data_IF_125214281111
#
_entry.id   IF_125214281111
#
_cell.length_a   1.000
_cell.length_b   1.000
_cell.length_c   1.000
_cell.angle_alpha   90.00
_cell.angle_beta   90.00
_cell.angle_gamma   90.00
#
_symmetry.space_group_name_H-M   'P 1'
#
loop_
_entity.id
_entity.type
_entity.pdbx_description
1 polymer ?
#
# COMPACT_ATOMS: atom_id res chain seq x y z
N UNK A 1 6.51 2.00 44.72
CA UNK A 1 5.63 3.08 44.25
C UNK A 1 5.80 3.34 42.79
N UNK A 2 5.86 2.56 41.81
CA UNK A 2 5.22 3.32 40.67
C UNK A 2 4.87 2.04 39.33
N UNK A 3 4.07 2.16 38.84
CA UNK A 3 2.74 1.11 38.51
C UNK A 3 2.94 1.38 37.05
N UNK A 4 2.87 0.15 36.11
CA UNK A 4 2.45 -0.21 34.86
C UNK A 4 1.12 0.63 34.24
N UNK A 5 1.48 1.12 33.27
CA UNK A 5 0.00 1.74 32.97
C UNK A 5 0.13 1.43 31.07
N UNK A 6 -0.66 0.15 30.59
CA UNK A 6 -0.47 -0.02 29.57
C UNK A 6 -2.08 0.37 28.98
N UNK A 7 -2.32 1.25 28.14
CA UNK A 7 -3.32 1.37 27.05
C UNK A 7 -2.95 2.01 25.86
N UNK A 8 -3.11 0.80 24.96
CA UNK A 8 -3.27 1.00 23.68
C UNK A 8 -5.21 0.97 23.49
N UNK A 9 -4.97 2.06 22.12
CA UNK A 9 -6.67 1.97 21.64
C UNK A 9 -6.55 3.17 20.91
N UNK A 10 -6.06 2.81 19.43
CA UNK A 10 -6.19 4.19 18.74
C UNK A 10 -7.41 3.61 17.83
N UNK A 11 -8.71 4.13 17.74
CA UNK A 11 -10.09 3.87 17.04
C UNK A 11 -10.34 4.95 16.07
N UNK A 12 -10.44 4.72 14.88
CA UNK A 12 -10.63 5.86 14.44
C UNK A 12 -12.11 5.50 13.85
N UNK A 13 -12.76 5.99 14.28
CA UNK A 13 -14.60 6.32 14.30
C UNK A 13 -14.45 7.80 13.27
N UNK A 14 -15.01 8.23 12.19
CA UNK A 14 -15.57 8.75 11.22
C UNK A 14 -17.27 8.56 10.59
N UNK A 15 -17.84 8.82 11.59
CA UNK A 15 -19.58 8.91 11.06
C UNK A 15 -19.57 10.24 10.13
N UNK A 16 -20.11 10.32 9.07
CA UNK A 16 -20.14 10.95 8.20
C UNK A 16 -21.90 11.25 8.41
N UNK A 17 -22.20 12.48 9.34
CA UNK A 17 -23.96 12.54 9.10
C UNK A 17 -23.50 13.61 7.76
N UNK A 18 -24.19 13.42 6.64
CA UNK A 18 -25.13 14.34 5.74
C UNK A 18 -26.18 15.50 6.25
N UNK A 19 -26.32 16.42 6.40
CA UNK A 19 -27.35 17.04 6.59
C UNK A 19 -27.81 18.05 5.22
N UNK A 20 -28.48 16.97 4.50
CA UNK A 20 -29.50 17.89 3.35
C UNK A 20 -30.58 18.71 3.59
N UNK A 21 -30.43 19.83 3.92
CA UNK A 21 -31.91 20.76 3.76
C UNK A 21 -32.80 20.43 2.76
N UNK A 22 -34.33 21.32 2.97
CA UNK A 22 -34.90 21.64 2.26
C UNK A 22 -36.56 20.34 1.53
N UNK A 23 -37.31 20.26 2.55
CA UNK A 23 -38.47 20.56 1.85
C UNK A 23 -39.45 20.62 3.26
N UNK A 24 -40.60 21.42 2.66
CA UNK A 24 -41.60 21.51 2.85
C UNK A 24 -42.25 22.38 2.28
N UNK A 25 -43.65 22.18 1.41
CA UNK A 25 -45.00 23.45 1.11
C UNK A 25 -45.37 24.13 2.08
N UNK A 26 -45.97 25.46 2.19
CA UNK A 26 -47.09 26.00 2.30
C UNK A 26 -47.94 26.29 1.73
N UNK A 27 -49.07 25.27 1.84
CA UNK A 27 -50.63 25.28 1.07
C UNK A 27 -51.32 26.88 2.13
N UNK A 28 -51.78 27.21 0.79
CA UNK A 28 -52.54 28.37 0.93
C UNK A 28 -54.08 28.37 0.14
N UNK A 29 -55.47 28.40 1.22
CA UNK A 29 -56.34 28.13 -0.05
C UNK A 29 -57.19 29.42 0.23
N UNK A 30 -58.15 29.70 -0.81
CA UNK A 30 -59.30 30.48 -1.39
C UNK A 30 -59.34 31.78 -1.21
N UNK A 31 -59.68 32.55 -2.07
CA UNK A 31 -60.87 33.18 -3.26
C UNK A 31 -61.00 34.04 -3.42
N UNK A 32 -61.42 33.53 -5.28
CA UNK A 32 -62.06 35.06 -5.41
C UNK A 32 -62.40 34.23 -7.03
N UNK A 33 -64.36 33.81 -7.29
CA UNK A 33 -65.01 34.55 -8.16
C UNK A 33 -64.20 35.52 -9.32
N UNK A 34 -64.58 34.37 -10.08
CA UNK A 34 -65.69 35.07 -11.22
C UNK A 34 -65.63 34.47 -12.72
N UNK A 35 -66.37 33.72 -13.38
CA UNK A 35 -66.77 33.74 -14.65
C UNK A 35 -66.57 34.54 -16.11
N UNK A 36 -65.97 33.94 -16.92
CA UNK A 36 -66.13 34.13 -18.38
C UNK A 36 -65.97 33.18 -19.06
N UNK A 37 -66.90 33.06 -19.94
CA UNK A 37 -67.65 31.69 -20.79
C UNK A 37 -67.19 31.99 -22.78
N UNK A 38 -66.74 30.51 -22.76
CA UNK A 38 -66.63 30.48 -24.26
C UNK A 38 -65.68 30.36 -24.87
N UNK A 39 -64.54 29.85 -25.07
CA UNK A 39 -64.04 29.57 -26.81
C UNK A 39 -63.24 27.91 -27.08
N UNK A 40 -63.82 26.79 -27.06
CA UNK A 40 -62.94 26.20 -27.47
C UNK A 40 -62.82 25.84 -28.95
N UNK A 41 -61.30 26.38 -29.74
CA UNK A 41 -61.41 25.51 -30.87
C UNK A 41 -59.60 25.75 -31.24
N UNK A 42 -58.64 24.84 -31.87
CA UNK A 42 -57.79 24.50 -32.66
C UNK A 42 -56.51 25.18 -31.92
N UNK A 43 -55.86 24.16 -31.49
CA UNK A 43 -54.42 23.95 -33.05
C UNK A 43 -53.13 24.30 -32.41
N UNK A 44 -52.07 22.69 -32.10
CA UNK A 44 -50.66 22.88 -32.64
C UNK A 44 -50.50 21.12 -32.33
N UNK A 45 -49.98 20.41 -33.05
CA UNK A 45 -48.94 19.39 -33.08
C UNK A 45 -48.37 19.29 -32.26
N UNK A 46 -48.20 17.74 -31.60
CA UNK A 46 -47.45 17.62 -30.53
C UNK A 46 -46.52 15.68 -31.07
N UNK A 47 -45.75 15.73 -31.79
CA UNK A 47 -45.13 14.36 -31.69
C UNK A 47 -44.20 14.29 -30.66
N UNK A 48 -44.75 13.30 -29.89
CA UNK A 48 -43.51 13.06 -28.67
C UNK A 48 -43.66 11.03 -28.79
N UNK A 49 -42.37 10.86 -29.79
CA UNK A 49 -42.06 9.69 -29.39
C UNK A 49 -40.54 9.83 -28.33
N UNK A 50 -40.84 9.43 -27.05
CA UNK A 50 -40.01 9.37 -26.09
C UNK A 50 -39.46 8.05 -26.13
N UNK A 51 -37.83 8.40 -26.81
CA UNK A 51 -37.05 7.16 -27.31
C UNK A 51 -35.93 7.27 -25.30
N UNK A 52 -36.85 6.46 -24.52
CA UNK A 52 -36.34 6.34 -23.51
C UNK A 52 -34.32 5.47 -23.93
N UNK A 53 -33.57 6.28 -23.99
CA UNK A 53 -32.19 5.69 -23.82
C UNK A 53 -31.36 5.34 -22.68
N UNK A 54 -31.30 3.56 -22.71
CA UNK A 54 -30.86 3.25 -21.24
C UNK A 54 -29.39 3.46 -21.32
N UNK A 55 -28.87 4.67 -20.58
CA UNK A 55 -27.54 4.72 -20.97
C UNK A 55 -26.84 4.09 -19.44
N UNK A 56 -26.36 2.86 -20.05
CA UNK A 56 -25.06 1.95 -18.91
C UNK A 56 -23.95 3.24 -18.68
N UNK A 57 -23.80 3.17 -17.21
CA UNK A 57 -23.50 4.06 -16.64
C UNK A 57 -21.63 2.83 -16.46
N UNK A 58 -20.65 3.44 -17.26
CA UNK A 58 -19.80 3.24 -17.16
C UNK A 58 -19.01 2.53 -15.75
N UNK A 59 -18.80 1.25 -16.17
CA UNK A 59 -18.04 0.36 -15.13
C UNK A 59 -16.51 1.39 -14.79
N UNK A 60 -16.43 1.44 -13.74
CA UNK A 60 -15.29 2.17 -13.80
C UNK A 60 -13.89 1.16 -12.81
N UNK A 61 -13.59 0.63 -14.03
CA UNK A 61 -13.04 -0.44 -13.64
C UNK A 61 -11.23 0.29 -13.01
N UNK A 62 -11.48 0.16 -12.08
CA UNK A 62 -10.07 0.45 -11.26
C UNK A 62 -8.46 -0.53 -11.70
N UNK A 63 -8.31 -0.81 -12.58
CA UNK A 63 -6.64 -1.41 -12.31
C UNK A 63 -5.74 -1.11 -11.83
N UNK A 64 -5.06 -1.96 -10.79
CA UNK A 64 -4.25 -1.64 -10.20
C UNK A 64 -2.77 -1.24 -10.76
N UNK A 65 -2.56 -0.43 -11.04
CA UNK A 65 -1.07 0.20 -11.82
C UNK A 65 0.38 -0.55 -11.00
N UNK A 66 0.14 -2.28 -11.25
CA UNK A 66 1.43 -3.11 -11.26
C UNK A 66 2.53 -1.98 -11.90
N UNK A 67 3.64 -1.31 -11.46
CA UNK A 67 4.67 -1.14 -11.95
C UNK A 67 6.21 -1.74 -12.87
N UNK A 68 5.97 -2.94 -11.88
CA UNK A 68 7.42 -3.51 -12.07
C UNK A 68 6.91 -5.21 -11.51
N UNK A 69 6.91 -6.04 -12.61
CA UNK A 69 6.87 -7.92 -12.30
C UNK A 69 7.85 -8.18 -11.25
N UNK A 70 7.92 -9.14 -10.74
CA UNK A 70 8.69 -9.87 -9.89
C UNK A 70 9.77 -10.32 -10.28
N UNK A 71 9.62 -11.02 -11.57
CA UNK A 71 10.83 -11.45 -12.01
C UNK A 71 11.74 -9.90 -12.53
N UNK A 72 11.02 -8.83 -12.68
CA UNK A 72 12.06 -7.55 -13.28
C UNK A 72 12.89 -7.18 -11.93
N UNK A 73 11.69 -7.17 -10.55
CA UNK A 73 12.51 -6.97 -9.85
C UNK A 73 13.56 -7.66 -8.94
N UNK A 74 13.53 -8.77 -9.03
CA UNK A 74 14.73 -9.88 -9.00
C UNK A 74 16.00 -9.53 -10.03
N UNK A 75 15.87 -9.09 -11.29
CA UNK A 75 16.85 -9.10 -11.97
C UNK A 75 17.35 -7.58 -11.79
N UNK A 76 16.53 -6.50 -11.10
CA UNK A 76 17.12 -5.33 -11.02
C UNK A 76 17.81 -5.32 -9.87
N UNK A 77 17.33 -6.36 -8.75
CA UNK A 77 18.28 -6.12 -7.29
C UNK A 77 19.65 -7.27 -7.30
N UNK A 78 19.40 -8.18 -8.30
CA UNK A 78 20.39 -9.41 -8.97
C UNK A 78 20.40 -9.47 -10.37
N UNK A 79 21.39 -8.46 -10.98
CA UNK A 79 21.18 -8.80 -12.27
C UNK A 79 22.41 -9.89 -12.10
N UNK A 80 23.32 -10.09 -11.71
CA UNK A 80 24.84 -11.34 -11.30
C UNK A 80 23.97 -12.75 -11.62
N UNK A 81 22.78 -13.09 -10.77
CA UNK A 81 22.10 -13.88 -10.64
C UNK A 81 21.37 -14.78 -11.67
N UNK A 82 21.75 -15.78 -11.82
CA UNK A 82 21.16 -16.67 -12.98
C UNK A 82 20.27 -17.60 -12.70
N UNK A 83 19.66 -17.68 -11.59
CA UNK A 83 18.73 -18.56 -10.84
C UNK A 83 18.09 -17.92 -9.52
N UNK A 84 16.38 -17.50 -9.81
CA UNK A 84 15.83 -17.01 -8.62
C UNK A 84 15.09 -18.70 -8.42
N UNK A 85 15.21 -19.45 -7.04
CA UNK A 85 14.30 -20.42 -5.99
C UNK A 85 14.08 -20.29 -5.25
N UNK A 86 12.70 -20.08 -5.22
CA UNK A 86 11.40 -19.68 -4.25
C UNK A 86 11.64 -20.13 -2.90
N UNK A 87 11.94 -19.52 -1.53
CA UNK A 87 11.80 -20.09 -0.50
C UNK A 87 10.57 -19.82 0.31
N UNK A 88 10.11 -20.97 1.02
CA UNK A 88 9.04 -20.76 1.90
C UNK A 88 9.84 -20.76 3.52
N UNK A 89 9.51 -19.13 3.61
CA UNK A 89 10.31 -18.76 4.73
C UNK A 89 9.23 -19.01 6.08
N UNK A 90 9.23 -20.11 7.33
CA UNK A 90 8.79 -20.42 8.35
C UNK A 90 9.73 -20.59 9.56
N UNK A 91 9.44 -19.08 10.11
CA UNK A 91 9.96 -18.61 11.60
C UNK A 91 9.69 -20.07 13.01
N UNK A 92 10.10 -20.16 13.45
CA UNK A 92 9.62 -21.20 15.25
C UNK A 92 9.62 -19.83 16.00
N UNK A 93 8.54 -20.22 16.78
CA UNK A 93 7.93 -19.48 18.04
C UNK A 93 9.73 -18.52 18.32
N UNK A 94 10.52 -18.59 18.76
CA UNK A 94 11.53 -18.28 19.69
C UNK A 94 12.50 -17.35 18.45
N UNK A 95 12.41 -17.84 16.88
CA UNK A 95 13.11 -16.93 16.03
C UNK A 95 12.24 -15.83 15.71
N UNK A 96 10.82 -16.09 15.80
CA UNK A 96 9.82 -14.50 15.69
C UNK A 96 9.76 -13.29 16.85
N UNK A 97 9.56 -14.05 18.27
CA UNK A 97 10.51 -13.25 19.10
C UNK A 97 11.73 -12.57 18.88
N UNK A 98 12.75 -13.55 18.70
CA UNK A 98 13.91 -12.74 18.38
C UNK A 98 14.07 -11.54 16.99
N UNK A 99 13.12 -12.23 16.47
CA UNK A 99 12.89 -10.82 15.28
C UNK A 99 12.56 -9.87 15.83
N UNK A 100 11.07 -9.89 16.51
CA UNK A 100 10.29 -8.94 17.17
C UNK A 100 11.47 -8.08 18.20
N UNK A 101 12.20 -8.55 18.49
CA UNK A 101 13.09 -7.82 20.01
C UNK A 101 14.22 -7.27 19.00
N UNK A 102 14.46 -7.51 17.75
CA UNK A 102 15.70 -6.60 17.09
C UNK A 102 14.84 -6.05 16.06
N UNK A 103 13.77 -6.09 15.48
CA UNK A 103 13.15 -5.12 14.01
C UNK A 103 11.99 -4.49 15.41
N UNK A 104 11.46 -4.52 16.32
CA UNK A 104 9.97 -4.24 16.74
C UNK A 104 8.66 -4.88 15.62
N UNK A 105 7.58 -4.68 16.12
CA UNK A 105 6.63 -5.40 15.85
C UNK A 105 6.63 -5.10 14.14
N UNK A 106 6.34 -6.46 13.54
CA UNK A 106 6.10 -5.97 11.75
C UNK A 106 4.82 -5.24 11.64
N UNK A 107 4.87 -4.33 10.98
CA UNK A 107 4.02 -3.24 9.97
C UNK A 107 2.89 -4.43 9.78
N UNK A 108 1.64 -4.25 9.36
CA UNK A 108 0.66 -4.70 8.88
C UNK A 108 0.63 -5.01 7.88
N UNK A 109 0.66 -6.36 7.25
CA UNK A 109 1.50 -6.69 5.94
C UNK A 109 0.71 -8.07 5.51
N UNK A 110 0.58 -8.04 3.81
CA UNK A 110 -0.68 -9.20 3.99
C UNK A 110 0.06 -10.32 3.20
N UNK A 111 1.11 -10.45 2.66
CA UNK A 111 1.54 -11.65 1.78
C UNK A 111 3.59 -11.53 1.81
N UNK A 112 4.09 -12.48 2.36
CA UNK A 112 5.81 -12.49 2.40
C UNK A 112 6.08 -13.76 1.61
N UNK A 113 6.59 -13.07 0.57
CA UNK A 113 7.16 -13.84 -0.68
C UNK A 113 8.96 -13.65 -0.53
N UNK A 114 9.61 -15.00 -0.96
CA UNK A 114 11.11 -14.85 -1.05
C UNK A 114 11.90 -15.90 -1.84
N UNK A 115 13.01 -15.26 -2.08
CA UNK A 115 13.68 -15.95 -3.26
C UNK A 115 15.13 -16.45 -2.82
N UNK A 116 15.88 -17.26 -2.87
CA UNK A 116 17.01 -17.24 -3.04
C UNK A 116 17.42 -16.60 -4.56
N UNK A 117 18.84 -15.94 -4.90
CA UNK A 117 19.34 -15.76 -5.90
C UNK A 117 20.47 -16.34 -6.00
N UNK A 118 20.43 -16.84 -6.96
CA UNK A 118 22.15 -17.69 -7.00
C UNK A 118 22.85 -17.12 -8.63
N UNK A 119 23.75 -17.21 -8.36
CA UNK A 119 24.74 -17.31 -9.72
C UNK A 119 26.10 -17.69 -9.73
N UNK A 120 26.07 -19.08 -10.68
CA UNK A 120 27.07 -20.08 -10.85
C UNK A 120 26.94 -20.94 -9.63
N UNK A 121 25.52 -21.30 -9.17
CA UNK A 121 25.53 -22.18 -8.09
C UNK A 121 25.63 -21.62 -6.56
N UNK A 122 26.68 -20.37 -6.93
CA UNK A 122 26.88 -20.11 -5.03
C UNK A 122 25.74 -18.94 -4.81
N UNK A 123 25.35 -18.67 -4.02
CA UNK A 123 24.31 -17.81 -3.46
C UNK A 123 25.20 -16.33 -3.03
N UNK A 124 24.08 -15.87 -4.14
CA UNK A 124 24.38 -14.23 -4.32
C UNK A 124 23.16 -13.39 -3.27
N UNK A 125 22.68 -13.76 -3.20
CA UNK A 125 21.42 -12.82 -1.77
C UNK A 125 20.14 -13.70 -1.71
N UNK A 126 19.15 -13.29 -1.43
CA UNK A 126 17.64 -13.10 -1.25
C UNK A 126 17.08 -11.75 -1.65
N UNK A 127 16.13 -12.17 -2.22
CA UNK A 127 15.00 -11.08 -2.95
C UNK A 127 13.65 -11.54 -1.82
N UNK A 128 13.29 -10.40 -1.44
CA UNK A 128 11.64 -10.51 -0.36
C UNK A 128 10.94 -9.42 -1.40
N UNK A 129 9.65 -10.05 -1.43
CA UNK A 129 8.83 -9.02 -2.26
C UNK A 129 7.20 -9.51 -0.54
N UNK A 130 7.20 -8.01 -0.28
CA UNK A 130 6.13 -7.98 0.45
C UNK A 130 5.21 -6.55 0.09
N UNK A 131 4.28 -7.11 1.29
CA UNK A 131 3.10 -5.54 1.37
C UNK A 131 2.47 -5.31 2.29
N UNK A 132 3.26 -3.95 2.53
CA UNK A 132 2.77 -3.16 3.54
C UNK A 132 1.61 -2.28 3.53
N UNK A 133 0.50 -2.08 4.39
CA UNK A 133 -0.18 -1.34 4.49
C UNK A 133 0.13 0.10 4.27
N UNK A 134 -0.39 0.89 3.39
CA UNK A 134 -0.14 2.20 2.97
C UNK A 134 -0.86 3.22 3.95
N UNK A 135 -1.33 4.38 3.28
CA UNK A 135 -2.60 5.21 4.23
C UNK A 135 -4.17 4.49 3.62
N UNK A 136 -4.28 3.59 2.47
CA UNK A 136 -5.84 3.71 2.19
C UNK A 136 -4.78 2.21 1.74
N UNK A 137 -4.09 1.79 1.20
CA UNK A 137 -4.23 0.28 0.47
C UNK A 137 -2.70 -0.18 0.64
N UNK A 138 -1.98 -1.72 0.04
CA UNK A 138 -1.45 -2.03 0.36
C UNK A 138 -0.18 -1.67 -0.81
N UNK A 139 1.36 -1.25 -0.26
CA UNK A 139 2.38 -0.96 -1.34
C UNK A 139 3.27 -2.12 -1.08
N UNK A 140 3.17 -2.68 -2.72
CA UNK A 140 3.77 -3.80 -2.99
C UNK A 140 5.70 -3.12 -3.11
N UNK A 141 6.53 -4.12 -2.16
CA UNK A 141 8.05 -3.27 -2.90
C UNK A 141 8.67 -4.81 -2.42
N UNK A 142 9.90 -4.91 -3.12
CA UNK A 142 10.82 -5.98 -3.17
C UNK A 142 12.53 -4.71 -2.62
N UNK A 143 12.68 -5.85 -1.39
CA UNK A 143 13.80 -5.80 -1.33
C UNK A 143 15.06 -7.22 -1.64
N UNK A 144 16.33 -6.28 -1.47
CA UNK A 144 17.16 -7.63 -1.73
C UNK A 144 18.39 -7.67 -0.81
N UNK A 145 18.60 -8.57 0.00
CA UNK A 145 19.89 -8.44 1.14
C UNK A 145 20.68 -9.56 0.32
N UNK A 146 21.90 -9.33 0.25
CA UNK A 146 22.96 -9.99 -0.31
C UNK A 146 23.20 -10.97 0.52
N UNK A 147 24.26 -12.15 0.19
CA UNK A 147 24.98 -12.83 1.09
C UNK A 147 25.62 -12.55 2.74
N UNK A 148 26.11 -11.36 2.11
CA UNK A 148 26.97 -10.91 3.53
C UNK A 148 26.10 -9.40 4.46
N UNK A 149 24.75 -9.33 3.98
CA UNK A 149 23.59 -9.23 4.96
C UNK A 149 23.24 -7.30 4.26
N UNK A 150 24.10 -7.12 3.12
CA UNK A 150 24.22 -5.81 2.44
C UNK A 150 22.52 -5.57 1.82
N UNK A 151 21.53 -4.42 1.98
CA UNK A 151 20.71 -4.02 1.07
C UNK A 151 21.21 -3.71 -0.37
N UNK A 152 20.14 -3.90 -1.16
CA UNK A 152 20.11 -3.21 -2.49
C UNK A 152 19.15 -2.37 -2.37
N UNK A 153 19.42 -1.13 -3.50
CA UNK A 153 18.37 -0.03 -3.80
C UNK A 153 16.72 -0.80 -3.66
N UNK A 154 15.90 -0.15 -3.04
CA UNK A 154 14.52 -0.91 -3.03
C UNK A 154 14.07 -0.82 -4.89
N UNK A 155 12.99 -1.66 -4.91
CA UNK A 155 12.27 -1.61 -5.89
C UNK A 155 10.13 -1.44 -5.40
N UNK A 156 10.09 -0.73 -5.93
CA UNK A 156 8.46 -0.67 -5.47
C UNK A 156 7.27 -1.09 -6.75
N UNK A 157 7.01 -2.27 -6.60
CA UNK A 157 6.21 -3.16 -8.08
C UNK A 157 4.82 -2.54 -8.06
N UNK A 158 4.04 -2.03 -7.05
CA UNK A 158 2.60 -1.50 -7.04
C UNK A 158 2.09 -0.59 -5.46
N UNK A 159 1.78 0.44 -6.03
CA UNK A 159 1.28 1.46 -5.47
C UNK A 159 -0.22 2.02 -6.07
N UNK A 160 -1.10 2.00 -5.26
CA UNK A 160 -2.59 2.06 -5.32
C UNK A 160 -3.00 2.94 -4.50
N UNK A 161 -2.53 4.20 -4.38
CA UNK A 161 -3.13 5.02 -3.81
C UNK A 161 -3.34 6.47 -3.91
N UNK A 162 -3.78 7.71 -3.90
CA UNK A 162 -3.70 8.74 -5.06
C UNK A 162 -2.76 9.84 -4.48
N UNK A 163 -1.96 9.93 -3.51
CA UNK A 163 -1.35 10.47 -3.17
C UNK A 163 -0.20 9.81 -2.08
N UNK A 164 1.04 10.11 -2.06
CA UNK A 164 2.22 9.60 -1.71
C UNK A 164 3.14 8.46 -2.56
N UNK A 165 2.56 8.80 -4.00
CA UNK A 165 3.95 8.20 -4.67
C UNK A 165 5.03 8.25 -5.08
N UNK A 166 5.48 9.50 -4.36
CA UNK A 166 6.89 10.00 -4.59
C UNK A 166 7.83 8.51 -3.64
N UNK A 167 7.38 7.94 -3.39
CA UNK A 167 7.99 6.39 -2.55
C UNK A 167 9.05 5.64 -3.40
N UNK A 168 8.45 5.56 -4.92
CA UNK A 168 8.67 5.00 -6.36
C UNK A 168 9.93 5.66 -6.66
N UNK A 169 10.23 7.22 -6.10
CA UNK A 169 11.75 7.64 -6.68
C UNK A 169 12.58 6.99 -6.09
N UNK A 170 13.95 6.82 -7.42
CA UNK A 170 15.02 6.70 -7.49
C UNK A 170 15.67 7.17 -6.28
N UNK A 171 15.78 8.16 -5.94
CA UNK A 171 16.51 9.41 -4.67
C UNK A 171 16.34 8.47 -3.35
N UNK A 172 14.48 8.28 -3.21
CA UNK A 172 14.46 7.36 -1.71
C UNK A 172 14.57 6.48 -1.69
N UNK A 173 14.55 5.14 -2.65
CA UNK A 173 14.86 3.76 -2.78
C UNK A 173 16.09 3.65 -2.53
N UNK A 174 17.09 4.19 -3.47
CA UNK A 174 18.43 4.47 -3.14
C UNK A 174 18.89 4.90 -1.51
N UNK A 175 18.13 5.44 -0.62
CA UNK A 175 18.52 5.50 0.43
C UNK A 175 18.96 3.68 1.23
N UNK A 176 18.50 2.81 1.01
CA UNK A 176 18.42 1.47 1.62
C UNK A 176 19.84 0.93 0.88
N UNK A 177 20.66 1.47 -0.54
CA UNK A 177 21.10 0.88 -0.89
C UNK A 177 22.97 0.89 -0.24
N UNK A 178 23.73 -0.67 0.42
CA UNK A 178 24.71 -0.53 0.95
C UNK A 178 24.40 -0.47 2.54
N UNK A 179 23.15 -0.28 3.14
CA UNK A 179 22.83 -1.01 4.32
C UNK A 179 22.74 -2.19 5.03
N UNK A 180 23.28 -2.41 6.11
CA UNK A 180 23.63 -3.87 6.74
C UNK A 180 23.39 -4.06 8.38
N UNK A 181 22.61 -2.60 8.71
CA UNK A 181 22.50 -2.42 10.61
C UNK A 181 21.05 -2.32 11.12
N UNK A 182 20.36 -2.72 11.14
CA UNK A 182 19.26 -2.63 12.05
C UNK A 182 19.03 -0.91 12.53
N UNK A 183 19.96 -0.58 12.88
CA UNK A 183 20.63 1.02 13.42
C UNK A 183 20.31 2.10 12.42
N UNK A 184 20.48 1.49 11.36
CA UNK A 184 20.50 2.50 9.45
C UNK A 184 19.30 2.93 9.04
N UNK A 185 17.93 2.16 9.86
CA UNK A 185 16.89 1.87 9.59
C UNK A 185 16.03 2.46 9.65
N UNK A 186 16.27 3.52 10.70
CA UNK A 186 15.05 4.48 11.12
C UNK A 186 14.74 6.04 10.07
N UNK A 187 13.95 5.93 10.23
CA UNK A 187 12.67 6.95 9.39
C UNK A 187 13.24 8.19 9.88
N UNK A 188 13.29 9.94 9.22
CA UNK A 188 13.76 10.70 9.80
C UNK A 188 15.18 11.07 9.71
N UNK A 189 15.56 9.63 10.65
CA UNK A 189 17.22 9.95 11.14
C UNK A 189 17.76 9.11 9.76
N UNK A 190 17.75 8.18 9.23
CA UNK A 190 18.56 7.48 8.57
C UNK A 190 18.00 7.23 6.83
N UNK A 191 16.44 7.41 7.20
CA UNK A 191 15.94 7.41 5.98
C UNK A 191 15.32 8.63 5.95
N UNK A 192 15.71 9.41 4.77
CA UNK A 192 14.09 10.71 5.14
C UNK A 192 12.71 10.54 4.73
N UNK A 193 12.02 10.91 5.40
CA UNK A 193 10.53 10.95 5.04
C UNK A 193 10.38 11.70 3.62
N UNK A 194 9.34 11.40 3.13
CA UNK A 194 8.39 12.49 2.27
C UNK A 194 7.38 13.02 2.61
N UNK A 195 7.58 14.39 2.26
CA UNK A 195 5.88 14.89 2.29
C UNK A 195 4.41 14.34 1.73
N UNK A 196 3.64 14.38 2.65
CA UNK A 196 2.40 13.39 2.18
C UNK A 196 2.42 11.77 2.00
N UNK A 197 3.50 11.29 2.21
CA UNK A 197 4.09 9.88 1.94
C UNK A 197 4.43 9.46 3.65
N UNK A 198 3.87 10.16 4.69
CA UNK A 198 5.07 9.72 5.95
C UNK A 198 4.49 8.06 6.01
N UNK A 199 3.37 8.09 6.32
CA UNK A 199 3.55 6.29 6.60
C UNK A 199 3.82 5.45 6.17
N UNK A 200 3.76 6.03 4.20
CA UNK A 200 4.59 4.98 3.69
C UNK A 200 5.83 4.75 3.72
N UNK A 201 6.54 5.57 4.24
CA UNK A 201 7.97 5.97 3.86
C UNK A 201 8.21 5.12 5.80
N UNK A 202 7.55 5.17 6.59
CA UNK A 202 7.42 4.33 7.79
C UNK A 202 7.13 2.99 8.06
N UNK A 203 5.86 2.46 7.30
CA UNK A 203 5.71 0.91 7.38
C UNK A 203 7.00 0.49 5.83
N UNK A 204 7.04 1.09 4.97
CA UNK A 204 8.09 -0.06 4.03
C UNK A 204 9.42 -0.16 4.51
N UNK A 205 10.02 0.95 5.62
CA UNK A 205 11.03 1.00 6.48
C UNK A 205 10.99 0.02 7.21
N UNK A 206 10.14 0.03 8.05
CA UNK A 206 9.82 -0.89 9.36
C UNK A 206 9.64 -2.12 8.91
N UNK A 207 9.21 -2.52 7.64
CA UNK A 207 9.19 -3.65 7.04
C UNK A 207 10.08 -4.22 6.38
N UNK A 208 11.16 -3.31 5.84
CA UNK A 208 12.87 -3.47 5.33
C UNK A 208 13.06 -4.01 6.56
N UNK A 209 13.42 -3.26 7.57
CA UNK A 209 14.08 -3.52 8.89
C UNK A 209 13.74 -4.28 9.49
N UNK A 210 12.62 -5.05 9.69
CA UNK A 210 11.59 -6.41 9.67
C UNK A 210 12.60 -7.71 9.18
N UNK A 211 12.88 -7.79 7.37
CA UNK A 211 13.37 -8.11 6.67
C UNK A 211 14.77 -8.45 6.91
N UNK A 212 15.51 -7.35 7.30
CA UNK A 212 16.70 -7.31 7.34
C UNK A 212 16.69 -8.40 8.66
N UNK A 213 15.98 -8.32 10.54
CA UNK A 213 15.98 -8.99 11.16
C UNK A 213 16.08 -10.99 11.21
N UNK A 214 14.61 -10.46 10.05
CA UNK A 214 14.40 -12.25 9.55
C UNK A 214 15.65 -12.77 8.88
N UNK A 215 16.41 -12.19 8.29
CA UNK A 215 17.79 -12.55 7.40
C UNK A 215 18.64 -12.88 8.64
N UNK A 216 19.07 -12.00 9.60
CA UNK A 216 19.73 -12.22 10.64
C UNK A 216 19.89 -13.40 11.43
N UNK A 217 18.19 -14.04 11.44
CA UNK A 217 17.94 -14.99 12.41
C UNK A 217 17.75 -16.00 12.02
N UNK A 218 17.60 -16.41 10.43
CA UNK A 218 17.05 -17.43 10.04
C UNK A 218 17.87 -17.71 8.45
N UNK A 219 18.19 -16.93 7.93
CA UNK A 219 18.54 -17.16 6.67
C UNK A 219 20.13 -16.70 6.55
N UNK A 220 20.61 -16.20 7.32
CA UNK A 220 22.48 -15.59 7.41
C UNK A 220 23.33 -17.27 7.00
N UNK A 221 23.49 -17.03 5.80
CA UNK A 221 24.88 -17.98 6.12
C UNK A 221 25.88 -18.27 7.49
N UNK A 222 25.54 -19.71 7.46
CA UNK A 222 26.78 -19.77 8.39
C UNK A 222 28.46 -19.77 7.93
N UNK A 223 28.93 -18.73 8.74
CA UNK A 223 30.16 -18.43 7.96
C UNK A 223 30.83 -18.96 7.73
N UNK A 224 31.83 -19.22 6.44
CA UNK A 224 32.49 -20.64 5.63
C UNK A 224 33.80 -20.01 6.86
N UNK A 225 33.51 -21.15 7.40
CA UNK A 225 34.85 -21.67 8.01
C UNK A 225 36.28 -22.02 6.90
N UNK A 226 36.60 -20.57 6.80
CA UNK A 226 38.08 -20.57 5.76
C UNK A 226 39.21 -20.57 6.97
#
# INVERSE_FOLDING_TARGET
>A
MDELNPKASYGYSRAIKNHSHSYLEQWRPGDEDRAYMTDPDRGSLGWAVALAALTAAPVQIVVATEYLSVEAAQKALFPQADLFSELVVSLNVAQREQVARLAGPQPPHRNLRAWKAMRGGELAGYVFVDEVIGREDFITYAAGIDAAGQLRALEVLAYRESHGGEIRSDAWRHQFAGRHGLGQLRVQTDIKNIAGATLSCEHVTAGVRWLVALWQVALRPAAASG
#
